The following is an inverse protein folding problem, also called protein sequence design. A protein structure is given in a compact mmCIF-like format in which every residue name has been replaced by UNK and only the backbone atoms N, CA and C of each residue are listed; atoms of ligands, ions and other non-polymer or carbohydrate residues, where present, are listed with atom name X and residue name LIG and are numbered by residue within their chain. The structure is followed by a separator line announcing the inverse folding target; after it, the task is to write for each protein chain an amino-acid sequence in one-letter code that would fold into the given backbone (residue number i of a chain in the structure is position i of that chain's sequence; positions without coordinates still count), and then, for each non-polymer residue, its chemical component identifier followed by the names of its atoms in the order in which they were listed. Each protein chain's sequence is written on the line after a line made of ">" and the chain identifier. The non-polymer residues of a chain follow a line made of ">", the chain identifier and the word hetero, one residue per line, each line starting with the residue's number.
data_IF_679223479186
#
_entry.id   IF_679223479186
#
_cell.length_a   1.000
_cell.length_b   1.000
_cell.length_c   1.000
_cell.angle_alpha   90.00
_cell.angle_beta   90.00
_cell.angle_gamma   90.00
#
_symmetry.space_group_name_H-M   'P 1'
#
loop_
_entity.id
_entity.type
_entity.pdbx_description
1 polymer ?
#
# COMPACT_ATOMS: atom_id res chain seq x y z
N UNK A 1 0.59 -30.00 14.91
CA UNK A 1 -0.52 -29.20 15.17
C UNK A 1 -1.10 -28.08 13.87
N UNK A 2 -1.61 -28.83 13.07
CA UNK A 2 -2.02 -28.23 11.47
C UNK A 2 -3.09 -27.26 11.86
N UNK A 3 -2.67 -25.61 12.14
CA UNK A 3 -3.77 -24.39 12.07
C UNK A 3 -4.03 -23.94 10.67
N UNK A 4 -5.21 -23.74 10.45
CA UNK A 4 -5.71 -23.32 9.39
C UNK A 4 -5.88 -21.78 9.80
N UNK A 5 -5.36 -21.00 8.86
CA UNK A 5 -5.41 -19.45 9.38
C UNK A 5 -6.14 -18.54 8.15
N UNK A 6 -7.04 -17.57 8.38
CA UNK A 6 -7.92 -16.74 7.58
C UNK A 6 -7.51 -15.36 7.99
N UNK A 7 -7.47 -14.64 7.14
CA UNK A 7 -7.35 -13.39 7.11
C UNK A 7 -8.28 -12.52 7.63
N UNK A 8 -8.43 -11.41 8.18
CA UNK A 8 -9.78 -10.48 8.06
C UNK A 8 -8.92 -8.57 7.73
N UNK A 9 -10.02 -8.12 6.82
CA UNK A 9 -9.17 -6.64 6.29
C UNK A 9 -10.36 -6.09 6.73
N UNK A 10 -10.02 -4.83 7.19
CA UNK A 10 -10.55 -3.02 8.10
C UNK A 10 -9.63 -2.61 8.82
N UNK A 11 -9.98 -1.49 9.16
CA UNK A 11 -9.77 -0.75 10.12
C UNK A 11 -10.67 -0.08 11.06
N UNK A 12 -9.79 0.24 12.06
CA UNK A 12 -10.51 0.65 13.58
C UNK A 12 -12.35 1.40 12.96
N UNK A 13 -12.04 1.91 12.28
CA UNK A 13 -13.63 3.14 11.77
C UNK A 13 -14.65 1.83 11.26
N UNK A 14 -13.99 1.00 10.74
CA UNK A 14 -14.93 -0.25 10.15
C UNK A 14 -15.55 -1.75 11.20
N UNK A 15 -14.69 -1.28 12.55
CA UNK A 15 -15.12 -1.88 14.00
C UNK A 15 -14.77 -3.91 13.60
N UNK A 16 -14.03 -3.90 13.39
CA UNK A 16 -12.85 -3.57 12.34
C UNK A 16 -12.73 -4.23 10.57
N UNK A 17 -13.99 -5.32 10.75
CA UNK A 17 -14.03 -6.02 9.61
C UNK A 17 -14.24 -5.31 8.66
N UNK A 18 -14.17 -5.65 7.07
CA UNK A 18 -14.84 -5.10 5.74
C UNK A 18 -14.57 -6.91 5.17
N UNK A 19 -13.54 -7.16 5.45
CA UNK A 19 -13.99 -8.42 4.67
C UNK A 19 -12.76 -9.38 5.20
N UNK A 20 -13.29 -10.82 5.00
CA UNK A 20 -12.56 -12.09 5.55
C UNK A 20 -12.16 -13.14 4.54
N UNK A 21 -11.36 -13.75 4.67
CA UNK A 21 -10.96 -15.33 3.72
C UNK A 21 -12.00 -16.24 5.01
N UNK A 22 -12.76 -17.30 4.58
CA UNK A 22 -13.44 -18.13 4.75
C UNK A 22 -12.24 -19.87 5.27
N UNK A 23 -12.76 -21.02 5.95
CA UNK A 23 -11.72 -21.77 6.07
C UNK A 23 -11.72 -22.92 5.00
N UNK A 24 -13.00 -22.46 3.97
CA UNK A 24 -13.34 -23.42 2.89
C UNK A 24 -12.37 -22.81 1.56
N UNK A 25 -12.22 -21.42 1.33
CA UNK A 25 -11.54 -20.89 0.67
C UNK A 25 -9.87 -21.83 0.16
N UNK A 26 -9.77 -21.45 -0.87
CA UNK A 26 -8.31 -22.23 -1.09
C UNK A 26 -7.08 -21.90 -0.30
N UNK A 27 -6.02 -22.28 -0.27
CA UNK A 27 -4.88 -21.55 0.44
C UNK A 27 -4.14 -20.42 -0.20
N UNK A 28 -4.11 -20.52 -1.93
CA UNK A 28 -4.26 -19.56 -2.69
C UNK A 28 -4.54 -18.39 -2.41
N UNK A 29 -6.21 -18.14 -2.33
CA UNK A 29 -7.15 -17.36 -1.85
C UNK A 29 -6.93 -16.85 -0.69
N UNK A 30 -6.53 -17.66 0.64
CA UNK A 30 -6.31 -17.21 1.86
C UNK A 30 -4.95 -16.63 1.90
N UNK A 31 -4.13 -16.86 0.78
CA UNK A 31 -2.55 -16.00 1.26
C UNK A 31 -2.75 -15.10 0.43
N UNK A 32 -3.31 -14.79 -0.72
CA UNK A 32 -3.42 -13.49 -2.21
C UNK A 32 -4.35 -12.40 -1.91
N UNK A 33 -5.54 -12.89 -1.38
CA UNK A 33 -6.27 -11.69 -1.43
C UNK A 33 -6.66 -11.59 0.48
N UNK A 34 -7.74 -10.46 0.64
CA UNK A 34 -8.59 -10.26 1.70
C UNK A 34 -9.51 -11.22 2.15
N UNK A 35 -10.17 -11.92 1.56
CA UNK A 35 -11.48 -12.46 1.34
C UNK A 35 -12.08 -12.04 1.04
N UNK A 36 -13.62 -11.90 1.00
CA UNK A 36 -15.04 -11.39 0.74
C UNK A 36 -15.59 -10.45 1.43
N UNK A 37 -16.97 -10.00 1.29
CA UNK A 37 -17.65 -9.23 2.42
C UNK A 37 -17.89 -9.30 3.39
N UNK A 38 -17.68 -9.23 4.34
CA UNK A 38 -18.17 -9.69 5.84
C UNK A 38 -19.28 -9.91 6.32
N UNK A 39 -20.08 -10.82 6.78
CA UNK A 39 -21.50 -10.75 6.81
C UNK A 39 -22.16 -9.52 7.13
N UNK A 40 -23.39 -8.78 5.87
CA UNK A 40 -24.07 -7.90 6.47
C UNK A 40 -23.35 -6.30 6.22
N UNK A 41 -22.08 -6.18 5.63
CA UNK A 41 -21.57 -5.35 4.95
C UNK A 41 -21.10 -5.69 3.61
N UNK A 42 -21.36 -4.40 2.97
CA UNK A 42 -21.52 -3.99 1.34
C UNK A 42 -20.08 -3.38 1.36
N UNK A 43 -19.70 -4.05 0.68
CA UNK A 43 -18.05 -3.16 0.06
C UNK A 43 -17.83 -3.64 -1.21
N UNK A 44 -17.89 -2.28 -1.46
CA UNK A 44 -17.02 -1.84 -3.16
C UNK A 44 -15.85 -1.46 -3.02
N UNK A 45 -15.13 -1.45 -4.35
CA UNK A 45 -14.14 -0.49 -4.94
C UNK A 45 -14.70 0.84 -5.51
N UNK A 46 -14.39 1.66 -5.43
CA UNK A 46 -15.00 3.04 -5.88
C UNK A 46 -13.91 3.66 -6.40
N UNK A 47 -14.09 4.39 -7.39
CA UNK A 47 -12.91 5.42 -8.04
C UNK A 47 -12.87 6.25 -7.43
N UNK A 48 -12.01 6.83 -6.75
CA UNK A 48 -11.57 8.33 -5.96
C UNK A 48 -11.99 9.35 -6.71
N UNK A 49 -11.87 9.86 -7.98
CA UNK A 49 -12.52 10.42 -8.85
C UNK A 49 -13.61 10.63 -8.69
N UNK A 50 -14.50 9.98 -9.67
CA UNK A 50 -15.72 10.00 -9.83
C UNK A 50 -17.00 9.59 -8.82
N UNK A 51 -16.06 8.70 -7.41
CA UNK A 51 -16.95 8.01 -6.50
C UNK A 51 -17.81 7.08 -7.44
N UNK A 52 -17.45 6.67 -8.59
CA UNK A 52 -18.62 5.11 -9.23
C UNK A 52 -17.91 4.25 -8.85
N UNK A 53 -18.78 2.79 -9.12
CA UNK A 53 -18.22 1.60 -8.58
C UNK A 53 -17.34 0.85 -9.27
N UNK A 54 -16.24 0.66 -9.59
CA UNK A 54 -15.00 0.13 -10.35
C UNK A 54 -15.63 -0.91 -11.25
N UNK A 55 -15.71 -1.35 -12.60
CA UNK A 55 -15.76 -2.69 -12.80
C UNK A 55 -14.77 -3.85 -11.92
N UNK A 56 -14.85 -4.92 -12.23
CA UNK A 56 -14.50 -6.49 -11.92
C UNK A 56 -12.85 -6.36 -12.31
N UNK A 57 -11.81 -6.68 -11.83
CA UNK A 57 -10.37 -6.46 -12.05
C UNK A 57 -10.14 -4.59 -12.03
N UNK A 58 -10.38 -3.83 -12.16
CA UNK A 58 -10.22 -2.36 -12.01
C UNK A 58 -10.24 -1.88 -10.48
N UNK A 59 -9.03 -1.66 -10.54
CA UNK A 59 -8.46 -0.70 -9.34
C UNK A 59 -9.55 0.41 -8.78
N UNK A 60 -9.51 0.84 -7.84
CA UNK A 60 -10.48 1.88 -7.10
C UNK A 60 -9.93 1.69 -5.30
N UNK A 61 -10.57 2.61 -4.56
CA UNK A 61 -10.50 2.58 -3.18
C UNK A 61 -12.01 1.47 -2.80
N UNK A 62 -10.87 0.97 -1.61
CA UNK A 62 -12.19 -0.21 -1.00
C UNK A 62 -12.64 0.52 0.10
N UNK A 63 -14.55 0.76 -0.30
CA UNK A 63 -15.34 1.57 0.56
C UNK A 63 -16.17 0.27 1.34
N UNK A 64 -16.83 0.43 1.99
CA UNK A 64 -17.76 0.04 2.69
C UNK A 64 -19.32 0.55 3.62
N UNK A 65 -19.88 0.22 3.52
CA UNK A 65 -21.19 0.22 4.63
C UNK A 65 -21.88 -0.95 5.11
N UNK A 66 -22.11 -0.62 6.25
CA UNK A 66 -22.69 -1.88 6.82
C UNK A 66 -22.91 -0.91 8.60
N UNK A 67 -23.41 -2.37 9.13
CA UNK A 67 -23.62 -2.58 10.57
C UNK A 67 -22.08 -1.82 11.36
N UNK A 68 -21.02 -1.99 11.31
CA UNK A 68 -19.94 -2.32 11.39
C UNK A 68 -18.83 -0.73 11.40
N UNK A 69 -19.64 0.28 10.48
CA UNK A 69 -19.66 1.25 9.99
C UNK A 69 -19.33 2.38 11.70
N UNK A 70 -18.41 3.00 12.20
CA UNK A 70 -18.09 3.70 13.15
C UNK A 70 -19.39 4.91 13.11
N UNK A 71 -19.86 5.43 14.12
CA UNK A 71 -21.07 6.72 14.31
C UNK A 71 -20.04 8.09 13.81
N UNK A 72 -18.54 7.91 14.02
CA UNK A 72 -17.93 9.17 13.46
C UNK A 72 -16.65 9.35 14.25
N UNK A 73 -16.50 10.29 14.21
CA UNK A 73 -14.91 10.83 15.32
C UNK A 73 -15.87 11.43 15.94
N UNK A 74 -14.85 11.24 17.39
CA UNK A 74 -15.01 11.89 18.30
C UNK A 74 -15.26 13.75 18.30
N UNK A 75 -16.37 14.49 17.87
CA UNK A 75 -16.76 15.88 18.62
C UNK A 75 -15.60 16.47 16.97
N UNK A 76 -15.72 15.19 15.98
CA UNK A 76 -14.88 15.78 14.68
C UNK A 76 -15.66 15.83 13.29
N UNK A 77 -17.05 16.44 13.77
CA UNK A 77 -17.63 16.08 12.37
C UNK A 77 -17.09 16.62 11.02
N UNK A 78 -16.60 17.45 10.88
CA UNK A 78 -15.59 17.57 9.84
C UNK A 78 -14.76 16.63 9.23
N UNK A 79 -13.90 15.97 10.06
CA UNK A 79 -12.75 14.50 9.57
C UNK A 79 -14.00 13.38 9.36
N UNK A 80 -15.27 13.64 10.03
CA UNK A 80 -16.64 12.29 9.73
C UNK A 80 -16.72 12.67 8.59
N UNK A 81 -16.89 13.20 8.14
CA UNK A 81 -17.97 14.11 6.30
C UNK A 81 -16.43 14.17 5.59
N UNK A 82 -15.49 13.08 5.97
CA UNK A 82 -14.39 13.22 4.79
C UNK A 82 -14.73 11.71 4.55
N UNK A 83 -14.65 11.27 5.50
CA UNK A 83 -14.41 9.72 5.61
C UNK A 83 -15.67 8.94 5.27
N UNK A 84 -16.80 9.04 5.79
CA UNK A 84 -18.14 8.74 5.36
C UNK A 84 -18.75 9.48 4.97
N UNK A 85 -19.02 8.80 3.52
CA UNK A 85 -19.80 9.74 2.56
C UNK A 85 -21.41 9.80 2.45
N UNK A 86 -21.99 11.23 1.47
CA UNK A 86 -23.46 10.97 1.69
C UNK A 86 -24.46 9.74 1.78
N UNK A 87 -23.78 8.49 0.93
CA UNK A 87 -24.87 7.54 0.43
C UNK A 87 -24.36 6.18 1.81
N UNK A 88 -23.68 6.85 2.98
CA UNK A 88 -23.23 6.18 4.20
C UNK A 88 -22.23 4.97 3.94
N UNK A 89 -21.26 5.37 2.79
CA UNK A 89 -19.94 4.24 2.46
C UNK A 89 -18.58 4.70 3.44
N UNK A 90 -17.95 4.23 4.08
CA UNK A 90 -16.83 4.33 5.03
C UNK A 90 -15.83 4.43 3.77
N UNK A 91 -15.16 5.36 3.42
CA UNK A 91 -13.67 5.45 2.84
C UNK A 91 -12.46 4.65 3.39
N UNK A 92 -11.64 3.74 2.69
CA UNK A 92 -10.87 3.14 3.80
C UNK A 92 -9.57 4.07 3.49
N UNK A 93 -9.30 4.71 2.80
CA UNK A 93 -7.87 5.02 1.89
C UNK A 93 -7.13 4.01 1.33
N UNK A 94 -7.36 2.71 1.45
CA UNK A 94 -6.88 1.66 0.92
C UNK A 94 -7.49 1.62 -0.31
N UNK A 95 -6.46 1.54 -1.61
CA UNK A 95 -6.64 0.64 -2.80
C UNK A 95 -6.67 -0.67 -2.87
N UNK A 96 -7.91 -0.97 -3.89
CA UNK A 96 -7.94 -2.91 -3.96
C UNK A 96 -8.37 -3.06 -5.41
N UNK A 97 -8.55 -4.00 -5.65
CA UNK A 97 -9.30 -4.66 -6.82
C UNK A 97 -10.54 -5.73 -6.04
N UNK A 98 -11.49 -5.98 -7.20
CA UNK A 98 -12.79 -6.93 -6.46
C UNK A 98 -11.98 -8.18 -7.99
N UNK A 99 -12.16 -9.24 -7.37
CA UNK A 99 -11.76 -10.11 -8.92
C UNK A 99 -13.35 -10.62 -9.52
N UNK A 100 -13.44 -11.72 -9.80
CA UNK A 100 -14.33 -12.19 -10.65
C UNK A 100 -15.49 -13.14 -9.50
N UNK A 101 -14.56 -13.37 -8.57
CA UNK A 101 -14.97 -15.09 -7.84
C UNK A 101 -15.63 -13.51 -6.57
N UNK A 102 -15.57 -12.89 -6.31
CA UNK A 102 -15.71 -11.78 -5.48
C UNK A 102 -14.33 -11.63 -4.46
N UNK A 103 -13.19 -11.90 -4.48
CA UNK A 103 -12.52 -11.57 -3.23
C UNK A 103 -11.70 -10.26 -3.69
N UNK A 104 -11.51 -9.85 -3.14
CA UNK A 104 -10.48 -8.31 -2.66
C UNK A 104 -9.29 -8.64 -2.37
N UNK A 105 -8.01 -7.76 -3.20
CA UNK A 105 -7.09 -7.68 -3.01
C UNK A 105 -6.40 -6.03 -2.99
N UNK A 106 -5.73 -6.09 -1.99
CA UNK A 106 -5.26 -4.72 -1.48
C UNK A 106 -4.25 -4.43 -2.31
N UNK A 107 -4.24 -3.09 -2.90
CA UNK A 107 -2.90 -2.91 -3.82
C UNK A 107 -2.57 -1.64 -3.55
N UNK A 108 -2.62 -0.93 -2.59
CA UNK A 108 -2.23 0.02 -1.90
C UNK A 108 -2.46 0.96 -0.92
N UNK A 109 -2.12 2.25 -1.17
CA UNK A 109 -2.97 3.27 -0.06
C UNK A 109 -2.75 4.35 -0.89
N UNK A 110 -3.89 5.34 -1.01
CA UNK A 110 -4.11 6.60 -1.74
C UNK A 110 -2.47 7.75 -1.51
N UNK A 111 -2.86 7.37 0.08
CA UNK A 111 -1.86 8.64 0.59
C UNK A 111 -0.33 7.98 0.81
N UNK A 112 -0.17 7.22 0.24
CA UNK A 112 1.46 6.15 -0.11
C UNK A 112 1.92 6.43 -1.27
N UNK A 113 0.40 6.66 -2.64
CA UNK A 113 0.82 7.06 -3.48
C UNK A 113 2.01 8.00 -4.46
N UNK A 114 2.60 7.76 -5.48
CA UNK A 114 3.84 8.42 -5.52
C UNK A 114 3.51 8.87 -7.07
N UNK A 115 3.35 10.27 -7.46
CA UNK A 115 2.90 10.87 -8.48
C UNK A 115 4.18 11.75 -8.87
N UNK A 116 4.34 10.87 -10.07
CA UNK A 116 5.55 11.67 -10.89
C UNK A 116 5.55 11.58 -12.29
N UNK A 117 5.32 12.74 -12.07
CA UNK A 117 5.29 13.46 -13.35
C UNK A 117 3.94 13.59 -14.16
N UNK A 118 2.76 13.10 -13.43
CA UNK A 118 1.42 12.77 -13.90
C UNK A 118 1.01 11.32 -13.67
N UNK A 119 2.23 10.61 -13.70
CA UNK A 119 2.07 9.21 -13.64
C UNK A 119 1.49 8.79 -12.08
N UNK A 120 0.74 8.10 -11.64
CA UNK A 120 0.38 7.44 -10.26
C UNK A 120 1.14 5.90 -10.48
N UNK A 121 1.92 5.75 -9.00
CA UNK A 121 2.33 4.86 -8.90
C UNK A 121 2.59 3.79 -7.72
N UNK A 122 2.43 3.06 -7.44
CA UNK A 122 1.61 2.52 -6.33
C UNK A 122 3.23 1.67 -5.59
N UNK A 123 3.38 1.74 -4.36
CA UNK A 123 4.78 1.76 -3.54
C UNK A 123 4.50 0.12 -3.58
N UNK A 124 3.29 -0.37 -3.07
CA UNK A 124 3.51 -1.59 -2.86
C UNK A 124 3.46 -3.07 -4.22
N UNK A 125 3.18 -2.77 -5.12
CA UNK A 125 3.91 -3.34 -6.28
C UNK A 125 5.09 -3.17 -6.91
N UNK A 126 6.22 -2.40 -6.10
CA UNK A 126 7.59 -2.31 -6.41
C UNK A 126 7.89 -3.04 -5.13
N UNK A 127 7.41 -3.04 -4.22
CA UNK A 127 7.94 -3.53 -3.65
C UNK A 127 8.02 -5.25 -3.20
N UNK A 128 6.55 -5.65 -3.72
CA UNK A 128 6.50 -6.95 -3.58
C UNK A 128 7.28 -7.42 -4.91
N UNK A 129 7.46 -6.79 -6.14
CA UNK A 129 8.99 -7.08 -6.66
C UNK A 129 9.84 -7.61 -6.25
N UNK A 130 10.42 -6.50 -5.35
CA UNK A 130 11.65 -6.37 -4.85
C UNK A 130 11.75 -7.53 -4.11
N UNK A 131 11.24 -7.35 -3.34
CA UNK A 131 11.34 -8.61 -2.28
C UNK A 131 11.26 -10.43 -2.79
N UNK A 132 11.11 -10.21 -4.21
CA UNK A 132 11.87 -11.44 -4.72
C UNK A 132 13.12 -11.74 -5.70
N UNK A 133 14.03 -10.47 -4.79
CA UNK A 133 15.46 -10.28 -5.49
C UNK A 133 16.47 -10.77 -4.23
N UNK A 134 16.91 -11.92 -4.24
CA UNK A 134 17.75 -12.47 -3.46
C UNK A 134 18.90 -11.27 -2.78
N UNK A 135 18.88 -11.38 -1.45
CA UNK A 135 19.37 -10.81 -0.22
C UNK A 135 18.66 -9.36 -0.16
N UNK A 136 17.54 -9.24 -0.04
CA UNK A 136 17.06 -8.35 0.44
C UNK A 136 16.05 -9.04 1.21
N UNK A 137 16.06 -8.48 2.97
CA UNK A 137 15.49 -9.18 4.00
C UNK A 137 13.86 -8.40 3.99
N UNK A 138 13.98 -6.95 3.74
CA UNK A 138 12.67 -6.26 3.97
C UNK A 138 13.16 -4.48 2.85
N UNK A 139 11.96 -4.22 2.51
CA UNK A 139 12.01 -3.34 1.26
C UNK A 139 10.90 -2.07 1.38
N UNK A 140 10.80 -1.06 1.67
CA UNK A 140 9.62 -0.34 1.64
C UNK A 140 10.07 0.89 0.67
N UNK A 141 8.65 1.37 -0.02
CA UNK A 141 9.10 2.33 -1.13
C UNK A 141 8.39 3.62 -1.02
N UNK A 142 9.17 4.34 -1.22
CA UNK A 142 7.99 6.27 -0.58
C UNK A 142 8.47 6.94 -1.19
N UNK A 143 7.87 8.26 -1.94
CA UNK A 143 8.18 9.41 -2.69
C UNK A 143 9.25 10.23 -2.14
N UNK A 144 10.61 10.19 -2.86
CA UNK A 144 11.41 11.60 -2.80
C UNK A 144 11.25 12.54 -3.85
N UNK A 145 11.42 13.72 -3.46
CA UNK A 145 10.85 15.17 -3.84
C UNK A 145 11.64 15.33 -5.01
N UNK A 146 11.18 15.55 -6.16
CA UNK A 146 12.09 15.79 -7.50
C UNK A 146 11.80 16.84 -8.22
N UNK A 147 12.57 17.62 -8.01
CA UNK A 147 12.42 19.22 -8.76
C UNK A 147 12.18 18.67 -10.17
N UNK A 148 12.49 17.98 -11.07
CA UNK A 148 11.94 17.77 -12.32
C UNK A 148 10.54 17.08 -13.00
N UNK A 149 9.98 16.29 -11.83
CA UNK A 149 8.78 15.32 -11.75
C UNK A 149 7.74 15.53 -10.88
N UNK A 150 8.14 16.54 -9.63
CA UNK A 150 7.59 16.69 -8.26
C UNK A 150 8.14 15.53 -7.06
N UNK A 151 7.58 14.43 -7.74
CA UNK A 151 8.10 13.09 -6.58
C UNK A 151 8.94 12.48 -7.74
N UNK A 152 9.75 11.57 -6.88
CA UNK A 152 10.65 10.16 -7.42
C UNK A 152 10.51 9.13 -6.78
N UNK A 153 10.25 7.69 -7.36
CA UNK A 153 10.54 6.62 -6.39
C UNK A 153 12.05 6.47 -5.74
N UNK A 154 11.73 6.28 -3.96
CA UNK A 154 12.93 5.92 -3.52
C UNK A 154 12.49 4.50 -2.66
N UNK A 155 13.50 3.66 -2.92
CA UNK A 155 13.66 2.38 -2.65
C UNK A 155 14.66 2.24 -1.24
N UNK A 156 14.19 2.18 0.15
CA UNK A 156 14.41 1.94 1.36
C UNK A 156 14.52 0.51 1.67
N UNK A 157 15.95 -0.11 1.48
CA UNK A 157 16.45 -1.71 1.55
C UNK A 157 16.88 -1.88 3.01
N UNK A 158 16.99 -2.76 3.04
CA UNK A 158 17.47 -3.88 4.96
C UNK A 158 17.95 -5.26 3.77
N UNK A 159 19.15 -5.57 3.76
CA UNK A 159 19.61 -6.17 3.13
C UNK A 159 19.28 -7.56 4.48
N UNK A 160 19.59 -9.29 3.72
CA UNK A 160 20.13 -9.90 4.56
C UNK A 160 21.52 -9.71 5.64
N UNK A 161 21.82 -10.57 6.57
CA UNK A 161 22.63 -10.77 7.04
C UNK A 161 24.12 -11.19 5.96
N UNK A 162 24.80 -10.49 5.99
CA UNK A 162 26.51 -10.69 5.16
C UNK A 162 26.14 -10.36 3.53
N UNK A 163 24.82 -10.19 3.36
CA UNK A 163 24.58 -10.17 1.72
C UNK A 163 25.19 -8.18 1.46
N UNK A 164 25.69 -7.67 0.38
CA UNK A 164 26.37 -6.67 -0.32
C UNK A 164 25.56 -6.28 -1.68
N UNK A 165 25.68 -5.31 -2.10
CA UNK A 165 24.25 -5.22 -2.56
C UNK A 165 24.33 -3.61 -3.51
N UNK A 166 24.87 -2.90 -4.73
CA UNK A 166 24.39 -1.66 -5.07
C UNK A 166 23.28 -1.23 -5.07
N UNK A 167 23.19 0.21 -5.48
CA UNK A 167 21.82 0.83 -6.29
C UNK A 167 21.56 0.32 -7.52
N UNK A 168 22.90 0.30 -7.99
CA UNK A 168 22.71 -0.01 -9.60
C UNK A 168 22.66 -1.41 -10.08
N UNK A 169 22.58 -2.33 -9.00
CA UNK A 169 22.35 -3.80 -8.84
C UNK A 169 20.48 -4.30 -8.41
N UNK A 170 20.11 -2.82 -7.84
CA UNK A 170 18.53 -3.12 -7.59
C UNK A 170 17.84 -2.61 -8.69
N UNK A 171 18.45 -1.34 -9.26
CA UNK A 171 17.83 -0.94 -10.69
C UNK A 171 18.12 -1.98 -11.53
N UNK A 172 19.26 -2.63 -12.12
CA UNK A 172 19.04 -3.62 -13.12
C UNK A 172 18.25 -4.66 -12.99
N UNK A 173 18.19 -5.04 -11.40
CA UNK A 173 17.28 -5.79 -11.23
C UNK A 173 15.82 -5.85 -11.49
N UNK A 174 15.54 -4.70 -11.97
CA UNK A 174 13.83 -3.89 -12.34
C UNK A 174 14.08 -3.66 -13.85
N UNK A 175 15.54 -3.62 -14.21
CA UNK A 175 14.76 -2.99 -15.76
C UNK A 175 14.81 -4.64 -16.98
N UNK A 176 13.47 -4.00 -17.26
CA UNK A 176 12.60 -5.20 -18.49
C UNK A 176 11.75 -5.72 -17.56
N UNK A 177 11.77 -5.69 -16.43
CA UNK A 177 10.75 -6.61 -15.88
C UNK A 177 9.24 -5.70 -15.56
N UNK A 178 9.55 -4.66 -14.74
CA UNK A 178 8.52 -3.56 -14.51
C UNK A 178 8.48 -2.23 -15.49
N UNK A 179 7.66 -1.74 -15.48
CA UNK A 179 7.86 0.31 -16.56
C UNK A 179 8.51 0.49 -15.83
N UNK A 180 9.42 1.62 -16.74
CA UNK A 180 10.72 2.39 -16.50
C UNK A 180 10.23 3.31 -15.37
N UNK A 181 9.07 4.28 -15.67
CA UNK A 181 8.91 5.21 -14.62
C UNK A 181 8.70 4.68 -13.05
N UNK A 182 8.25 3.34 -12.77
CA UNK A 182 8.71 2.72 -11.35
C UNK A 182 9.80 1.90 -10.62
N UNK A 183 10.89 1.97 -11.55
CA UNK A 183 12.29 1.67 -11.64
C UNK A 183 12.34 2.87 -10.26
N UNK A 184 12.78 2.49 -8.89
CA UNK A 184 13.45 3.05 -8.02
C UNK A 184 14.63 3.91 -8.61
N UNK A 185 14.42 5.66 -8.29
CA UNK A 185 15.42 6.41 -9.20
C UNK A 185 16.46 6.77 -7.77
N UNK A 186 16.07 7.03 -6.54
CA UNK A 186 16.47 6.45 -5.28
C UNK A 186 16.76 5.05 -4.68
N UNK A 187 17.75 4.40 -4.23
CA UNK A 187 18.24 3.28 -3.42
C UNK A 187 18.68 3.27 -2.09
N UNK A 188 18.42 3.63 -1.29
CA UNK A 188 18.78 3.59 0.02
C UNK A 188 19.21 2.49 0.80
N UNK A 189 19.87 2.11 1.48
CA UNK A 189 20.28 0.53 2.51
C UNK A 189 20.56 1.08 3.73
N UNK A 190 19.31 0.52 4.62
CA UNK A 190 19.26 0.96 6.31
C UNK A 190 19.47 -0.01 7.25
N UNK A 191 19.75 -0.05 8.48
CA UNK A 191 19.46 -0.51 8.86
C UNK A 191 18.36 -1.62 9.78
N UNK A 192 16.90 -0.47 9.74
CA UNK A 192 15.67 0.25 10.08
C UNK A 192 14.85 0.92 9.73
N UNK A 193 13.13 0.49 9.97
CA UNK A 193 12.26 1.48 9.37
C UNK A 193 11.94 2.52 10.13
N UNK A 194 11.22 3.56 10.65
CA UNK A 194 10.94 4.01 11.34
C UNK A 194 9.76 3.76 11.50
N UNK A 195 9.65 2.88 12.83
CA UNK A 195 8.20 2.46 13.19
C UNK A 195 7.45 3.38 14.42
N UNK A 196 5.80 2.58 14.07
CA UNK A 196 5.33 3.49 15.30
C UNK A 196 5.46 3.16 16.58
N UNK A 197 5.08 3.25 18.05
CA UNK A 197 4.70 2.23 18.74
C UNK A 197 3.90 1.21 19.18
N UNK A 198 3.39 1.10 18.04
CA UNK A 198 2.53 -0.11 17.56
C UNK A 198 3.55 -1.07 16.91
N UNK A 199 4.63 -0.55 16.22
CA UNK A 199 5.42 -1.62 15.22
C UNK A 199 5.10 -1.26 13.50
N UNK A 200 3.63 -0.23 13.71
CA UNK A 200 3.91 -0.06 12.18
C UNK A 200 5.04 0.47 11.44
N UNK A 201 5.11 0.74 10.46
CA UNK A 201 6.26 1.45 9.57
C UNK A 201 5.88 2.98 8.84
N UNK A 202 6.23 4.36 9.71
CA UNK A 202 5.77 5.33 9.28
C UNK A 202 6.64 5.81 7.82
N UNK A 203 6.26 5.65 6.70
CA UNK A 203 6.40 5.67 5.06
C UNK A 203 6.65 7.36 5.28
N UNK A 204 5.66 8.76 6.02
CA UNK A 204 5.73 9.68 6.00
C UNK A 204 7.40 9.93 6.44
N UNK A 205 8.29 9.22 7.70
CA UNK A 205 9.00 9.66 7.71
C UNK A 205 10.50 9.25 7.04
N UNK A 206 9.97 8.08 5.63
CA UNK A 206 10.98 7.77 5.16
C UNK A 206 11.14 8.87 3.77
N UNK A 207 10.24 9.39 3.86
CA UNK A 207 10.16 10.79 2.70
C UNK A 207 11.12 11.85 3.32
N UNK A 208 10.92 11.93 4.53
CA UNK A 208 11.48 12.97 5.58
C UNK A 208 13.30 12.46 5.28
N UNK A 209 13.52 11.47 5.81
CA UNK A 209 14.77 10.31 5.92
C UNK A 209 15.15 10.65 4.11
N UNK A 210 14.93 10.86 3.38
CA UNK A 210 15.60 10.47 1.75
C UNK A 210 16.10 11.98 1.88
N UNK A 211 15.78 12.76 1.71
CA UNK A 211 16.63 14.15 1.96
C UNK A 211 17.88 14.06 2.88
N UNK A 212 18.02 13.48 4.00
CA UNK A 212 18.76 13.78 4.58
C UNK A 212 19.79 12.55 4.14
N UNK A 213 19.50 11.41 3.78
CA UNK A 213 20.40 10.70 2.82
C UNK A 213 20.77 10.84 1.43
N UNK A 214 20.18 11.88 0.44
CA UNK A 214 20.77 12.53 -0.39
C UNK A 214 21.65 12.93 0.09
N UNK A 215 21.51 14.05 0.99
CA UNK A 215 22.51 14.88 1.25
C UNK A 215 24.16 14.53 1.97
N UNK A 216 23.47 13.32 2.66
CA UNK A 216 24.90 12.69 3.53
C UNK A 216 26.12 11.54 1.94
N UNK A 217 25.22 11.46 1.28
CA UNK A 217 25.81 10.47 0.10
C UNK A 217 26.08 11.17 -1.31
N UNK A 218 25.95 12.89 -1.25
CA UNK A 218 26.04 13.36 -2.24
C UNK A 218 25.49 13.14 -3.56
N UNK A 219 23.91 12.78 -2.89
CA UNK A 219 23.04 12.20 -4.17
C UNK A 219 22.33 14.02 -4.33
N UNK A 220 22.42 14.39 -6.02
CA UNK A 220 22.03 15.55 -6.08
C UNK A 220 20.22 15.30 -6.41
N UNK A 221 19.30 15.75 -5.63
CA UNK A 221 17.65 15.91 -5.44
C UNK A 221 17.63 15.97 -6.93
N UNK A 222 17.24 15.79 -8.42
CA UNK A 222 16.97 16.38 -9.52
C UNK A 222 15.91 16.50 -10.01
#
# INVERSE_FOLDING_TARGET
>A
MYMTITSVYGLTESSPGMTQTCLNDTFEQRCTTVGRDFPFVDVKVLDPETGEECPVGVQGEMCCKGFNVMKGYYKNPEATAEVIDKNGYLHSGDLGVKDEDGFYKITGRIKDMIIRGGENIYPREIEEFLYHMPGIRDVQVAAVPSKKYGEAVGAFIILEEGAKMTPEDVQLFCRGKIARYKIPKYVFFIDQFPLTGSGKIQKFKLKEMSLKLCEEQGIEVI
#
